data_IF_002200143981
#
_entry.id   IF_002200143981
#
_cell.length_a   1.000
_cell.length_b   1.000
_cell.length_c   1.000
_cell.angle_alpha   90.00
_cell.angle_beta   90.00
_cell.angle_gamma   90.00
#
_symmetry.space_group_name_H-M   'P 1'
#
loop_
_entity.id
_entity.type
_entity.pdbx_description
1 polymer ?
#
# COMPACT_ATOMS: atom_id res chain seq x y z
N UNK A 1 -21.76 13.49 36.19
CA UNK A 1 -20.38 12.17 36.48
C UNK A 1 -20.17 11.45 35.08
N UNK A 2 -21.66 10.80 34.54
CA UNK A 2 -21.73 9.93 33.64
C UNK A 2 -21.36 10.48 32.17
N UNK A 3 -21.46 11.85 31.54
CA UNK A 3 -20.74 12.34 30.68
C UNK A 3 -19.89 12.51 30.58
N UNK A 4 -19.27 13.34 31.43
CA UNK A 4 -17.68 13.50 31.42
C UNK A 4 -16.77 12.14 31.66
N UNK A 5 -17.16 11.14 32.01
CA UNK A 5 -16.34 10.17 32.17
C UNK A 5 -16.43 9.25 30.89
N UNK A 6 -17.72 9.13 29.80
CA UNK A 6 -17.35 9.28 28.60
C UNK A 6 -16.78 9.72 27.47
N UNK A 7 -16.83 10.86 27.56
CA UNK A 7 -16.17 11.84 26.73
C UNK A 7 -14.22 11.24 27.01
N UNK A 8 -14.20 11.13 28.35
CA UNK A 8 -12.29 10.95 28.55
C UNK A 8 -12.14 9.36 28.42
N UNK A 9 -13.17 8.61 28.43
CA UNK A 9 -12.94 7.12 27.18
C UNK A 9 -12.62 7.45 26.03
N UNK A 10 -13.51 8.30 25.77
CA UNK A 10 -13.57 8.48 24.21
C UNK A 10 -11.89 8.95 23.83
N UNK A 11 -11.54 9.51 24.17
CA UNK A 11 -10.80 10.71 23.83
C UNK A 11 -9.02 10.20 24.16
N UNK A 12 -9.48 9.34 25.20
CA UNK A 12 -8.11 7.97 25.56
C UNK A 12 -8.55 7.01 24.59
N UNK A 13 -9.62 6.45 23.70
CA UNK A 13 -9.46 5.35 22.82
C UNK A 13 -8.92 6.10 20.95
N UNK A 14 -9.72 7.51 21.40
CA UNK A 14 -9.02 7.96 20.08
C UNK A 14 -7.51 8.58 20.32
N UNK A 15 -6.41 8.60 21.39
CA UNK A 15 -5.77 8.99 21.46
C UNK A 15 -4.85 7.65 21.24
N UNK A 16 -5.58 6.39 21.82
CA UNK A 16 -4.25 4.88 21.56
C UNK A 16 -4.98 4.59 19.60
N UNK A 17 -5.40 5.25 19.26
CA UNK A 17 -5.97 4.71 17.55
C UNK A 17 -4.74 5.64 17.25
N UNK A 18 -4.94 6.89 17.10
CA UNK A 18 -3.54 7.80 16.73
C UNK A 18 -2.31 7.45 16.75
N UNK A 19 -1.62 7.37 18.24
CA UNK A 19 -0.46 6.83 18.22
C UNK A 19 0.10 5.32 18.42
N UNK A 20 -0.76 4.33 18.18
CA UNK A 20 -0.76 3.07 17.07
C UNK A 20 -0.96 3.00 15.85
N UNK A 21 -1.09 4.04 14.92
CA UNK A 21 -1.16 4.26 13.83
C UNK A 21 0.02 5.36 13.43
N UNK A 22 0.33 6.62 14.24
CA UNK A 22 2.03 6.81 14.42
C UNK A 22 3.19 5.87 14.16
N UNK A 23 3.05 5.45 14.84
CA UNK A 23 4.47 4.00 14.77
C UNK A 23 4.88 4.08 13.60
N UNK A 24 5.69 4.26 13.00
CA UNK A 24 6.05 3.67 11.09
C UNK A 24 5.76 2.13 11.56
N UNK A 25 5.37 1.65 10.89
CA UNK A 25 5.24 -0.22 11.10
C UNK A 25 6.98 -0.27 10.72
N UNK A 26 7.55 -0.46 11.37
CA UNK A 26 8.69 -0.39 11.07
C UNK A 26 8.74 -2.35 10.42
N UNK A 27 8.43 -2.56 9.51
CA UNK A 27 8.58 -3.80 8.30
C UNK A 27 9.81 -4.19 9.06
N UNK A 28 9.65 -5.13 10.19
CA UNK A 28 11.10 -5.95 10.75
C UNK A 28 11.23 -6.60 10.00
N UNK A 29 12.04 -7.03 8.80
CA UNK A 29 12.33 -7.40 7.31
C UNK A 29 12.91 -6.60 6.61
N UNK A 30 13.44 -7.28 5.62
CA UNK A 30 14.64 -6.66 4.29
C UNK A 30 13.65 -6.18 3.66
N UNK A 31 12.05 -6.29 3.55
CA UNK A 31 11.33 -5.64 2.66
C UNK A 31 11.35 -4.16 2.93
N UNK A 32 11.43 -3.33 1.46
CA UNK A 32 11.27 -1.87 1.46
C UNK A 32 10.03 -1.86 0.17
N UNK A 33 9.94 -1.03 0.29
CA UNK A 33 8.99 -0.19 -0.76
C UNK A 33 9.26 0.22 -2.11
N UNK A 34 9.13 -0.49 -3.31
CA UNK A 34 9.50 -0.20 -4.35
C UNK A 34 8.26 0.74 -5.02
N UNK A 35 8.38 1.94 -5.96
CA UNK A 35 7.53 2.29 -6.98
C UNK A 35 7.74 1.98 -8.73
N UNK A 36 6.80 1.30 -9.32
CA UNK A 36 7.12 1.25 -10.33
C UNK A 36 7.20 2.45 -11.12
N UNK A 37 8.07 2.61 -12.40
CA UNK A 37 7.64 3.75 -13.36
C UNK A 37 6.55 3.65 -13.55
N UNK A 38 6.40 4.97 -14.44
CA UNK A 38 4.56 5.78 -15.02
C UNK A 38 4.00 4.35 -16.24
N UNK A 39 3.16 3.85 -15.56
CA UNK A 39 2.66 2.43 -16.18
C UNK A 39 1.45 3.21 -17.11
N UNK A 40 1.56 4.21 -17.37
CA UNK A 40 0.46 5.16 -18.03
C UNK A 40 -1.12 4.84 -17.28
N UNK A 41 -1.23 4.67 -16.00
CA UNK A 41 -2.49 4.33 -15.40
C UNK A 41 -2.70 2.95 -15.44
N UNK A 42 -2.03 2.03 -16.36
CA UNK A 42 -2.49 0.65 -15.88
C UNK A 42 -1.67 -0.08 -14.29
N UNK A 43 -2.71 -0.99 -14.20
CA UNK A 43 -2.12 -2.40 -13.51
C UNK A 43 -1.04 -3.03 -13.41
N UNK A 44 -0.06 -3.06 -12.49
CA UNK A 44 0.49 -4.41 -12.72
C UNK A 44 -0.42 -5.78 -12.18
N UNK A 45 -0.22 -6.83 -13.25
CA UNK A 45 -0.71 -8.04 -13.48
C UNK A 45 -0.17 -9.33 -13.07
N UNK A 46 1.01 -9.12 -13.10
CA UNK A 46 2.26 -9.99 -13.23
C UNK A 46 3.52 -9.66 -13.37
N UNK A 47 4.33 -10.28 -12.30
CA UNK A 47 6.16 -10.16 -12.57
C UNK A 47 6.85 -11.41 -12.49
N UNK A 48 7.65 -11.76 -13.80
CA UNK A 48 8.47 -12.83 -14.06
C UNK A 48 9.95 -12.50 -14.00
N UNK A 49 10.54 -13.29 -13.47
CA UNK A 49 12.37 -13.48 -13.16
C UNK A 49 13.10 -14.09 -14.14
N UNK A 50 14.10 -13.96 -14.78
CA UNK A 50 14.59 -14.76 -16.10
C UNK A 50 15.80 -15.42 -15.00
N UNK A 51 16.70 -14.24 -14.22
CA UNK A 51 17.75 -13.92 -13.54
C UNK A 51 17.18 -13.25 -12.39
N UNK A 52 18.78 -13.00 -11.59
CA UNK A 52 18.87 -11.88 -10.51
C UNK A 52 18.96 -10.32 -10.57
N UNK A 53 19.38 -10.54 -12.24
CA UNK A 53 18.97 -8.71 -12.90
C UNK A 53 18.16 -8.66 -14.29
N UNK A 54 17.49 -9.74 -15.05
CA UNK A 54 16.50 -9.65 -16.06
C UNK A 54 15.19 -10.05 -15.41
N UNK A 55 14.30 -9.49 -16.25
CA UNK A 55 12.66 -9.59 -15.66
C UNK A 55 11.81 -8.86 -16.39
N UNK A 56 10.49 -9.64 -16.27
CA UNK A 56 9.34 -8.62 -16.80
C UNK A 56 8.20 -8.16 -16.13
N UNK A 57 7.49 -7.10 -16.15
CA UNK A 57 6.42 -7.07 -15.46
C UNK A 57 5.50 -7.01 -16.54
N UNK A 58 4.43 -7.53 -16.17
CA UNK A 58 3.14 -8.06 -17.26
C UNK A 58 1.68 -6.49 -17.08
N UNK A 59 1.21 -5.97 -17.90
CA UNK A 59 0.21 -5.28 -17.39
C UNK A 59 -0.77 -5.37 -18.03
N UNK A 60 -2.26 -5.81 -17.79
CA UNK A 60 -3.41 -5.83 -18.66
C UNK A 60 -3.15 -4.85 -19.62
N UNK A 61 -3.53 -5.47 -20.68
CA UNK A 61 -3.58 -5.11 -22.09
C UNK A 61 -4.98 -4.82 -21.99
N UNK A 62 -5.19 -3.32 -21.90
CA UNK A 62 -6.83 -3.38 -22.89
C UNK A 62 -6.82 -3.13 -24.34
N UNK A 63 -7.34 -4.31 -25.01
CA UNK A 63 -7.67 -4.03 -25.85
C UNK A 63 -7.94 -2.79 -26.89
N UNK A 64 -6.97 -2.10 -27.13
CA UNK A 64 -7.27 -1.48 -28.38
C UNK A 64 -7.07 -2.02 -29.36
N UNK A 65 -8.98 -2.14 -29.88
CA UNK A 65 -9.11 -2.42 -31.26
C UNK A 65 -8.47 -1.41 -32.12
N UNK A 66 -7.40 -1.20 -32.78
CA UNK A 66 -6.61 -0.94 -33.47
C UNK A 66 -6.09 -1.65 -34.36
N UNK A 67 -6.24 -2.45 -34.34
CA UNK A 67 -5.84 -3.42 -36.31
C UNK A 67 -6.63 -2.31 -37.31
N UNK A 68 -6.13 -1.12 -37.93
CA UNK A 68 -5.96 -1.05 -39.35
C UNK A 68 -5.09 -0.79 -39.65
#
# INVERSE_FOLDING_TARGET
MRTKLKILFSLLAVLIIILGFTVPVNLTGGWYQQFMPNLNGRSVQDIFFLDSLTGWGVTNATNQNNDT
#
